data_IF_776931981616
#
_entry.id   IF_776931981616
#
_cell.length_a   1.000
_cell.length_b   1.000
_cell.length_c   1.000
_cell.angle_alpha   90.00
_cell.angle_beta   90.00
_cell.angle_gamma   90.00
#
_symmetry.space_group_name_H-M   'P 1'
#
loop_
_entity.id
_entity.type
_entity.pdbx_description
1 polymer ?
#
# COMPACT_ATOMS: atom_id res chain seq x y z
N UNK A 1 -7.09 39.67 -14.50
CA UNK A 1 -7.65 38.10 -14.05
C UNK A 1 -7.16 37.14 -14.91
N UNK A 2 -5.58 36.80 -14.51
CA UNK A 2 -5.02 35.31 -15.69
C UNK A 2 -5.75 34.64 -14.44
N UNK A 3 -6.69 33.33 -15.07
CA UNK A 3 -7.01 32.14 -14.63
C UNK A 3 -5.75 31.32 -15.33
N UNK A 4 -4.24 31.22 -15.06
CA UNK A 4 -3.90 29.91 -14.64
C UNK A 4 -4.08 28.67 -14.36
N UNK A 5 -4.71 28.22 -14.85
CA UNK A 5 -5.05 26.89 -14.63
C UNK A 5 -3.34 25.80 -14.57
N UNK A 6 -3.23 26.23 -13.03
CA UNK A 6 -1.94 25.68 -12.77
C UNK A 6 -2.24 24.00 -12.53
N UNK A 7 -2.05 23.15 -14.03
CA UNK A 7 -1.73 21.82 -13.76
C UNK A 7 -0.36 22.00 -13.06
N UNK A 8 -0.32 21.95 -11.55
CA UNK A 8 0.34 21.63 -10.73
C UNK A 8 0.70 19.92 -10.80
N UNK A 9 1.79 19.19 -11.33
CA UNK A 9 2.12 18.16 -11.51
C UNK A 9 1.90 17.57 -9.85
N UNK A 10 0.67 16.38 -9.54
CA UNK A 10 0.93 15.99 -8.60
C UNK A 10 2.08 14.86 -8.70
N UNK A 11 3.01 15.04 -7.62
CA UNK A 11 3.70 13.98 -7.71
C UNK A 11 3.50 12.68 -6.11
N UNK A 12 2.58 11.51 -6.38
CA UNK A 12 2.16 11.02 -5.66
C UNK A 12 2.69 9.30 -5.89
N UNK A 13 2.44 8.39 -4.37
CA UNK A 13 3.43 7.48 -4.38
C UNK A 13 2.79 6.45 -4.61
N UNK A 14 1.90 6.64 -5.95
CA UNK A 14 0.55 6.11 -6.52
C UNK A 14 -0.03 4.90 -6.13
N UNK A 15 -0.95 5.97 -4.96
CA UNK A 15 -1.89 5.31 -3.78
C UNK A 15 -2.05 6.71 -3.40
N UNK A 16 -3.59 6.48 -2.79
CA UNK A 16 -4.41 7.32 -2.07
C UNK A 16 -4.58 6.98 -0.11
N UNK A 17 -4.59 7.30 0.47
CA UNK A 17 -4.57 6.47 2.23
C UNK A 17 -5.77 6.52 2.76
N UNK A 18 -7.09 6.98 1.65
CA UNK A 18 -8.46 6.88 2.14
C UNK A 18 -8.44 7.38 3.65
N UNK A 19 -7.64 8.25 3.71
CA UNK A 19 -8.15 9.31 5.12
C UNK A 19 -8.16 11.10 4.50
N UNK A 20 -8.59 11.65 5.10
CA UNK A 20 -8.73 13.23 5.21
C UNK A 20 -8.03 14.00 6.41
N UNK A 21 -6.70 14.27 5.89
CA UNK A 21 -5.84 15.17 7.12
C UNK A 21 -6.00 16.12 6.91
N UNK A 22 -6.38 16.88 8.48
CA UNK A 22 -6.28 18.20 8.03
C UNK A 22 -4.57 18.75 7.88
N UNK A 23 -4.22 19.25 6.33
CA UNK A 23 -3.02 19.57 6.31
C UNK A 23 -2.42 21.04 6.83
N UNK A 24 -3.25 21.76 7.51
CA UNK A 24 -2.83 23.02 8.19
C UNK A 24 -2.08 22.57 9.65
N UNK A 25 -2.87 21.66 10.42
CA UNK A 25 -2.21 21.34 11.71
C UNK A 25 -0.84 20.59 11.55
N UNK A 26 -0.69 19.12 10.06
CA UNK A 26 0.58 18.43 10.01
C UNK A 26 1.28 19.67 9.65
N UNK A 27 1.13 20.60 9.00
CA UNK A 27 2.38 21.27 8.38
C UNK A 27 2.50 22.21 9.62
N UNK A 28 1.97 23.13 10.64
CA UNK A 28 2.07 23.53 12.04
C UNK A 28 2.59 23.23 13.06
N UNK A 29 3.10 21.86 12.90
CA UNK A 29 3.26 20.71 14.65
C UNK A 29 4.19 20.38 14.17
N UNK A 30 5.01 19.88 12.65
CA UNK A 30 5.96 19.59 12.58
C UNK A 30 5.91 17.87 12.58
N UNK A 31 4.68 17.46 12.51
CA UNK A 31 4.77 16.02 14.06
C UNK A 31 5.24 14.93 12.63
N UNK A 32 6.33 13.99 13.59
CA UNK A 32 6.89 12.90 13.09
C UNK A 32 5.77 12.29 13.12
N UNK A 33 5.09 11.65 12.40
CA UNK A 33 3.90 10.58 12.72
C UNK A 33 4.32 9.31 13.46
N UNK A 34 5.64 9.10 13.14
CA UNK A 34 6.30 8.27 14.22
C UNK A 34 6.04 8.60 15.60
N UNK A 35 5.80 9.82 16.13
CA UNK A 35 6.32 10.27 17.61
C UNK A 35 5.32 10.72 17.96
N UNK A 36 4.47 11.20 17.71
CA UNK A 36 2.63 11.22 17.95
C UNK A 36 2.50 10.28 18.75
N UNK A 37 2.05 10.15 19.94
CA UNK A 37 1.89 9.16 20.61
C UNK A 37 0.23 9.33 20.26
N UNK A 38 -0.29 7.95 20.38
CA UNK A 38 -1.33 7.25 19.65
C UNK A 38 -2.24 8.43 19.66
N UNK A 39 -2.59 8.66 21.11
CA UNK A 39 -4.31 9.33 21.71
C UNK A 39 -4.53 10.59 20.87
N UNK A 40 -3.70 11.49 20.12
CA UNK A 40 -4.19 12.28 19.63
C UNK A 40 -4.47 12.43 17.98
N UNK A 41 -3.71 11.13 17.44
CA UNK A 41 -3.98 10.93 15.93
C UNK A 41 -5.57 10.99 15.19
N UNK A 42 -6.31 9.96 16.16
CA UNK A 42 -7.30 10.12 16.07
C UNK A 42 -8.32 11.27 15.29
N UNK A 43 -8.06 11.80 16.29
CA UNK A 43 -9.07 13.51 16.12
C UNK A 43 -8.49 13.93 14.67
N UNK A 44 -7.37 13.72 14.35
CA UNK A 44 -6.92 14.15 12.97
C UNK A 44 -6.84 13.81 12.10
N UNK A 45 -7.65 12.83 11.86
CA UNK A 45 -7.66 11.80 10.57
C UNK A 45 -9.32 11.15 10.67
N UNK A 46 -10.28 11.62 9.32
CA UNK A 46 -11.10 11.52 9.14
C UNK A 46 -10.83 10.07 8.34
N UNK A 47 -11.52 8.93 8.64
CA UNK A 47 -12.01 7.62 7.46
C UNK A 47 -13.29 7.38 7.54
N UNK A 48 -13.43 7.47 6.54
CA UNK A 48 -14.97 7.45 6.14
C UNK A 48 -15.21 6.10 5.63
N UNK A 49 -16.48 5.27 5.44
CA UNK A 49 -16.75 4.30 4.29
C UNK A 49 -16.43 4.77 2.80
N UNK A 50 -16.76 5.75 2.21
CA UNK A 50 -16.67 5.79 0.91
C UNK A 50 -15.04 6.45 0.64
N UNK A 51 -13.94 7.19 1.41
CA UNK A 51 -12.94 6.92 1.11
C UNK A 51 -12.18 5.47 1.30
N UNK A 52 -12.55 4.86 2.20
CA UNK A 52 -12.14 3.09 2.56
C UNK A 52 -12.25 2.41 1.19
N UNK A 53 -13.37 2.61 0.91
CA UNK A 53 -14.07 2.00 -0.54
C UNK A 53 -12.69 2.58 -1.75
N UNK A 54 -12.94 3.93 -2.03
CA UNK A 54 -12.21 3.98 -2.66
C UNK A 54 -10.55 3.95 -2.77
N UNK A 55 -9.62 3.65 -1.80
CA UNK A 55 -8.49 3.56 -1.22
C UNK A 55 -8.37 2.35 -1.29
N UNK A 56 -9.25 0.86 -1.56
CA UNK A 56 -9.37 -0.51 -2.13
C UNK A 56 -9.29 -0.53 -3.42
N UNK A 57 -10.18 0.10 -4.15
CA UNK A 57 -10.77 0.06 -5.59
C UNK A 57 -8.90 0.63 -6.29
N UNK A 58 -8.19 1.68 -5.60
CA UNK A 58 -7.15 2.23 -6.35
C UNK A 58 -5.86 1.46 -5.57
N UNK A 59 -6.14 1.53 -4.45
CA UNK A 59 -4.46 0.37 -4.31
C UNK A 59 -4.33 -0.91 -4.58
N UNK A 60 -5.74 -1.80 -4.46
CA UNK A 60 -5.32 -3.05 -4.79
C UNK A 60 -6.42 -3.46 -6.26
N UNK A 61 -7.79 -3.49 -6.15
CA UNK A 61 -8.37 -3.68 -7.13
C UNK A 61 -7.71 -3.06 -8.54
N UNK A 62 -7.70 -2.11 -8.58
CA UNK A 62 -7.07 -1.16 -9.77
C UNK A 62 -5.02 -1.77 -10.05
N UNK A 63 -4.89 -1.54 -9.14
CA UNK A 63 -3.52 -2.62 -9.58
C UNK A 63 -3.46 -3.76 -10.00
N UNK A 64 -4.37 -4.92 -9.15
CA UNK A 64 -4.71 -6.07 -9.83
C UNK A 64 -5.56 -6.13 -11.11
N UNK A 65 -6.03 -5.44 -11.37
CA UNK A 65 -6.75 -5.06 -12.76
C UNK A 65 -5.84 -4.84 -13.77
N UNK A 66 -4.59 -3.91 -13.67
CA UNK A 66 -3.69 -3.59 -14.02
C UNK A 66 -2.72 -4.47 -14.53
N UNK A 67 -1.74 -5.19 -13.41
CA UNK A 67 -1.35 -6.20 -13.81
C UNK A 67 -1.98 -7.48 -14.50
N UNK A 68 -3.03 -7.70 -14.42
CA UNK A 68 -3.28 -8.54 -15.12
C UNK A 68 -4.11 -8.18 -16.83
N UNK A 69 -4.24 -6.94 -17.18
CA UNK A 69 -4.27 -7.03 -18.34
C UNK A 69 -3.29 -6.92 -18.99
N UNK A 70 -1.89 -6.83 -18.34
CA UNK A 70 -0.58 -6.38 -19.10
C UNK A 70 0.36 -7.78 -18.95
N UNK A 71 -0.14 -8.49 -17.83
CA UNK A 71 0.43 -9.91 -18.32
C UNK A 71 0.72 -10.75 -19.58
N UNK A 72 -0.23 -10.45 -20.51
CA UNK A 72 0.18 -11.46 -21.60
C UNK A 72 1.32 -10.44 -22.39
N UNK A 73 1.00 -9.05 -22.45
CA UNK A 73 2.82 -8.53 -23.09
C UNK A 73 3.72 -8.69 -22.11
N UNK A 74 3.59 -8.81 -21.00
CA UNK A 74 5.03 -9.17 -20.24
C UNK A 74 5.74 -10.36 -20.29
N UNK A 75 4.53 -11.79 -20.98
CA UNK A 75 4.84 -12.69 -21.29
C UNK A 75 6.17 -12.57 -22.22
N UNK A 76 6.24 -11.90 -23.57
CA UNK A 76 6.84 -11.40 -24.57
C UNK A 76 8.60 -11.10 -24.04
N UNK A 77 8.71 -10.28 -22.59
CA UNK A 77 9.80 -10.16 -22.13
C UNK A 77 10.78 -11.27 -22.01
N UNK A 78 11.84 -11.18 -22.19
CA UNK A 78 13.53 -11.87 -21.71
C UNK A 78 12.75 -11.85 -20.10
N UNK A 79 12.66 -11.05 -19.84
CA UNK A 79 13.18 -10.40 -18.57
C UNK A 79 11.93 -9.55 -17.94
N UNK A 80 10.65 -10.59 -17.42
CA UNK A 80 10.06 -9.52 -17.40
C UNK A 80 9.90 -9.33 -15.74
N UNK A 81 9.21 -7.96 -15.15
CA UNK A 81 9.64 -7.60 -14.09
C UNK A 81 8.27 -6.61 -13.67
N UNK A 82 7.39 -6.94 -12.19
CA UNK A 82 6.84 -6.61 -11.51
C UNK A 82 6.77 -6.04 -10.62
N UNK A 83 6.97 -4.57 -10.01
CA UNK A 83 7.24 -3.80 -8.51
C UNK A 83 6.17 -3.18 -8.28
N UNK A 84 5.23 -3.53 -6.94
CA UNK A 84 4.32 -3.29 -6.49
C UNK A 84 4.49 -2.00 -5.65
N UNK A 85 4.17 -0.62 -5.44
CA UNK A 85 4.75 0.29 -4.45
C UNK A 85 3.67 -0.28 -2.95
N UNK A 86 4.44 -0.44 -2.32
CA UNK A 86 3.37 -1.28 -1.08
C UNK A 86 4.11 -0.46 0.21
N UNK A 87 3.51 -0.40 1.61
CA UNK A 87 3.81 0.70 2.38
C UNK A 87 4.40 -0.20 4.03
N UNK A 88 4.81 0.14 4.83
CA UNK A 88 5.21 0.04 5.46
C UNK A 88 3.87 -0.93 6.85
N UNK A 89 3.04 -0.05 6.35
CA UNK A 89 1.56 0.17 7.39
C UNK A 89 1.37 -1.72 6.31
N UNK A 90 1.50 -1.85 5.59
CA UNK A 90 1.03 -2.81 5.16
C UNK A 90 1.67 -4.30 5.44
N UNK A 91 2.39 -4.17 6.92
CA UNK A 91 3.01 -5.09 7.47
C UNK A 91 2.18 -5.58 8.51
N UNK A 92 2.19 -7.05 8.44
CA UNK A 92 0.69 -7.43 9.38
C UNK A 92 0.82 -7.60 10.96
N UNK A 93 1.96 -6.78 11.52
CA UNK A 93 2.34 -6.44 12.90
C UNK A 93 1.31 -5.31 12.86
N UNK A 94 0.74 -4.62 12.07
CA UNK A 94 -0.33 -3.78 12.19
C UNK A 94 -1.07 -3.57 11.30
N UNK A 95 -1.89 -4.90 11.32
CA UNK A 95 -3.52 -5.71 11.06
C UNK A 95 -3.47 -6.58 12.84
N UNK A 96 -4.46 -6.03 13.54
CA UNK A 96 -4.41 -6.85 14.52
C UNK A 96 -5.42 -7.70 14.75
N UNK A 97 -6.44 -8.12 13.67
CA UNK A 97 -7.16 -8.96 13.27
C UNK A 97 -6.84 -9.69 13.18
N UNK A 98 -6.86 -11.12 13.72
CA UNK A 98 -6.40 -12.32 13.80
C UNK A 98 -7.12 -13.47 12.69
N UNK A 99 -7.98 -13.13 12.53
CA UNK A 99 -8.55 -13.95 11.10
C UNK A 99 -7.89 -13.73 10.33
N UNK A 100 -7.67 -12.07 9.52
CA UNK A 100 -7.30 -11.75 8.67
C UNK A 100 -5.79 -11.94 8.46
N UNK A 101 -5.24 -11.52 9.72
CA UNK A 101 -3.55 -11.56 10.00
C UNK A 101 -3.25 -13.38 9.42
N UNK A 102 -4.07 -14.24 9.95
CA UNK A 102 -3.63 -15.74 9.60
C UNK A 102 -3.84 -16.09 8.32
N UNK A 103 -4.92 -15.73 7.49
CA UNK A 103 -5.15 -15.52 5.87
C UNK A 103 -4.35 -15.22 5.34
N UNK A 104 -3.41 -14.25 5.46
CA UNK A 104 -1.99 -13.29 5.08
C UNK A 104 -1.25 -14.05 5.37
N UNK A 105 -0.92 -14.85 6.54
CA UNK A 105 0.60 -15.76 6.77
C UNK A 105 0.44 -17.13 6.26
N UNK A 106 -0.73 -17.39 5.89
CA UNK A 106 -0.88 -19.13 5.58
C UNK A 106 -0.43 -18.86 3.92
N UNK A 107 0.83 -18.87 3.68
CA UNK A 107 1.83 -19.22 2.37
C UNK A 107 0.83 -19.68 1.02
N UNK A 108 0.82 -21.34 2.03
CA UNK A 108 0.40 -22.26 1.23
C UNK A 108 -0.79 -22.49 0.50
N UNK A 109 -2.13 -22.03 1.77
CA UNK A 109 -3.66 -21.92 1.38
C UNK A 109 -4.12 -20.45 0.92
N UNK A 110 -2.74 -19.39 0.77
CA UNK A 110 -3.16 -17.82 -0.02
C UNK A 110 -3.60 -17.81 -1.32
N UNK A 111 -4.98 -17.69 -1.51
CA UNK A 111 -5.62 -17.63 -3.09
C UNK A 111 -6.38 -15.96 -2.77
N UNK A 112 -6.24 -15.67 -4.57
CA UNK A 112 -6.96 -14.35 -4.38
C UNK A 112 -8.60 -13.98 -3.83
N UNK A 113 -9.27 -15.16 -3.80
CA UNK A 113 -10.48 -15.17 -3.13
C UNK A 113 -10.34 -15.17 -1.65
N UNK A 114 -9.75 -15.75 -1.18
CA UNK A 114 -9.01 -15.33 0.62
C UNK A 114 -9.07 -14.17 0.65
N UNK A 115 -7.96 -13.16 -0.06
CA UNK A 115 -7.39 -11.62 0.09
C UNK A 115 -9.22 -10.93 0.42
N UNK A 116 -9.64 -11.22 -1.06
CA UNK A 116 -10.96 -11.12 -1.13
C UNK A 116 -12.38 -11.25 -0.10
N UNK A 117 -11.99 -12.22 0.69
CA UNK A 117 -13.13 -12.56 1.37
C UNK A 117 -12.54 -11.56 2.94
N UNK A 118 -11.25 -11.23 3.23
CA UNK A 118 -10.93 -10.42 4.00
C UNK A 118 -11.12 -8.99 3.69
N UNK A 119 -10.90 -8.42 2.44
CA UNK A 119 -11.68 -6.93 2.29
C UNK A 119 -12.91 -6.90 2.17
N UNK A 120 -13.75 -8.13 1.92
CA UNK A 120 -14.96 -7.91 1.68
C UNK A 120 -15.48 -7.94 3.22
N UNK A 121 -15.24 -8.63 4.57
CA UNK A 121 -15.44 -8.89 5.57
C UNK A 121 -15.04 -7.31 6.21
N UNK A 122 -13.99 -6.76 5.97
CA UNK A 122 -13.24 -5.35 6.47
C UNK A 122 -14.29 -4.29 6.41
N UNK A 123 -14.79 -4.42 4.63
CA UNK A 123 -15.80 -3.25 4.29
C UNK A 123 -17.27 -3.33 5.22
N UNK A 124 -17.87 -4.54 5.14
CA UNK A 124 -19.53 -4.87 5.76
C UNK A 124 -19.00 -4.15 7.10
N UNK A 125 -17.72 -4.68 7.56
CA UNK A 125 -17.58 -3.98 9.40
C UNK A 125 -17.58 -2.58 9.26
N UNK A 126 -16.87 -2.06 8.38
CA UNK A 126 -16.56 -0.69 8.39
C UNK A 126 -18.24 0.62 7.95
N UNK A 127 -18.94 -0.22 7.11
CA UNK A 127 -19.63 0.03 6.78
C UNK A 127 -21.12 0.29 8.35
N UNK A 128 -20.59 -1.02 9.37
CA UNK A 128 -21.37 -1.14 10.27
C UNK A 128 -20.77 -0.41 11.69
N UNK A 129 -19.72 0.21 11.29
CA UNK A 129 -19.45 1.09 12.62
C UNK A 129 -18.16 0.13 13.21
N UNK A 130 -18.01 -0.92 13.17
CA UNK A 130 -17.69 -2.33 13.79
C UNK A 130 -16.00 -2.51 13.50
N UNK A 131 -15.68 -1.46 13.23
CA UNK A 131 -13.95 -1.75 12.92
C UNK A 131 -13.35 -1.87 14.64
N UNK A 132 -13.67 -1.24 15.83
CA UNK A 132 -12.33 -1.67 16.89
C UNK A 132 -13.14 -2.85 17.57
N UNK A 133 -14.70 -2.78 17.29
CA UNK A 133 -15.15 -4.24 18.26
C UNK A 133 -14.33 -5.16 17.25
N UNK A 134 -14.27 -5.41 16.04
CA UNK A 134 -13.62 -6.71 15.17
C UNK A 134 -12.44 -6.28 15.02
N UNK A 135 -12.29 -5.81 16.18
CA UNK A 135 -10.42 -5.32 15.72
C UNK A 135 -9.68 -4.66 14.90
N UNK A 136 -10.16 -4.45 13.73
CA UNK A 136 -9.14 -3.62 12.70
C UNK A 136 -8.39 -3.03 13.32
N UNK A 137 -8.07 -2.67 12.26
CA UNK A 137 -6.91 -1.10 12.05
C UNK A 137 -7.61 0.19 12.74
N UNK A 138 -7.35 0.66 13.61
CA UNK A 138 -8.03 1.95 14.40
C UNK A 138 -8.21 3.53 13.36
N UNK A 139 -6.56 3.38 12.57
CA UNK A 139 -6.27 4.47 11.97
C UNK A 139 -5.51 3.56 10.43
N UNK A 140 -5.61 4.82 9.34
CA UNK A 140 -5.53 4.05 8.27
C UNK A 140 -5.75 2.49 7.60
N UNK A 141 -7.00 2.32 8.05
CA UNK A 141 -7.70 1.38 8.08
C UNK A 141 -7.86 0.67 6.85
N UNK A 142 -8.28 0.91 6.02
CA UNK A 142 -8.20 0.60 4.63
C UNK A 142 -7.03 0.82 3.53
N UNK A 143 -6.09 1.91 4.08
CA UNK A 143 -5.09 1.78 3.73
C UNK A 143 -3.67 0.31 3.82
N UNK A 144 -4.09 0.35 5.42
CA UNK A 144 -3.07 -1.14 6.13
C UNK A 144 -3.40 -1.96 5.23
N UNK A 145 -5.07 -2.54 5.24
CA UNK A 145 -5.92 -3.34 4.44
C UNK A 145 -4.98 -3.47 2.78
N UNK A 146 -5.43 -2.22 1.98
CA UNK A 146 -5.07 -2.54 0.26
C UNK A 146 -3.42 -2.77 0.33
N UNK A 147 -2.84 -2.60 1.26
CA UNK A 147 -1.23 -2.28 1.10
C UNK A 147 -0.88 -4.35 1.88
N UNK A 148 -1.59 -4.44 2.67
CA UNK A 148 -1.80 -6.20 2.97
C UNK A 148 -1.92 -7.34 2.27
N UNK A 149 -2.87 -6.40 1.29
CA UNK A 149 -3.57 -7.50 0.22
C UNK A 149 -2.44 -7.32 -0.86
N UNK A 150 -1.85 -6.09 -1.18
CA UNK A 150 -1.02 -6.31 -1.98
C UNK A 150 0.40 -6.93 -2.07
N UNK A 151 0.57 -7.12 -0.80
CA UNK A 151 2.18 -7.56 -0.69
C UNK A 151 1.49 -9.10 -0.59
N UNK A 152 0.18 -9.29 0.27
CA UNK A 152 -0.01 -11.01 0.03
C UNK A 152 -0.26 -11.61 -1.93
N UNK A 153 -0.71 -10.56 -2.77
CA UNK A 153 -1.01 -10.85 -3.85
C UNK A 153 0.63 -11.15 -5.13
N UNK A 154 1.34 -10.16 -4.46
CA UNK A 154 2.80 -10.07 -4.83
C UNK A 154 3.29 -11.20 -5.09
N UNK A 155 2.87 -12.08 -3.42
CA UNK A 155 3.17 -13.89 -3.14
C UNK A 155 2.74 -14.68 -4.46
N UNK A 156 1.21 -14.26 -4.70
CA UNK A 156 0.23 -15.24 -5.55
C UNK A 156 0.93 -15.28 -6.99
N UNK A 157 1.23 -13.72 -7.46
CA UNK A 157 1.79 -13.64 -8.82
C UNK A 157 3.60 -14.18 -8.92
N UNK A 158 4.39 -14.09 -8.22
CA UNK A 158 5.34 -14.84 -8.10
C UNK A 158 5.47 -16.15 -7.66
N UNK A 159 4.45 -16.69 -7.19
CA UNK A 159 4.05 -18.32 -7.78
C UNK A 159 3.16 -18.97 -8.69
N UNK A 160 2.39 -17.83 -9.53
CA UNK A 160 2.06 -18.10 -10.21
C UNK A 160 3.00 -18.21 -11.52
N UNK A 161 3.68 -17.07 -11.78
CA UNK A 161 4.74 -16.56 -12.95
C UNK A 161 5.98 -16.53 -12.73
N UNK A 162 6.59 -18.14 -12.67
CA UNK A 162 7.74 -18.55 -12.34
C UNK A 162 8.89 -17.47 -12.98
N UNK A 163 8.25 -17.72 -14.57
CA UNK A 163 9.47 -16.67 -14.93
C UNK A 163 9.55 -15.01 -14.62
N UNK A 164 8.74 -14.34 -14.26
CA UNK A 164 8.43 -12.90 -13.45
C UNK A 164 9.16 -12.98 -12.22
N UNK A 165 9.82 -11.83 -12.08
CA UNK A 165 10.17 -11.67 -10.86
C UNK A 165 9.10 -10.40 -10.39
N UNK A 166 8.57 -10.53 -9.77
CA UNK A 166 7.44 -9.85 -8.47
C UNK A 166 7.71 -9.41 -7.28
N UNK A 167 7.98 -8.24 -6.93
CA UNK A 167 8.33 -7.94 -5.45
C UNK A 167 7.29 -6.53 -5.44
N UNK A 168 7.27 -6.61 -4.03
CA UNK A 168 6.26 -5.31 -3.22
C UNK A 168 7.93 -4.55 -2.69
N UNK A 169 7.57 -3.19 -2.48
CA UNK A 169 8.27 -1.61 -1.85
C UNK A 169 7.61 -1.11 -1.08
N UNK A 170 8.43 -0.72 -0.49
CA UNK A 170 7.92 0.36 0.79
C UNK A 170 9.17 1.44 0.57
N UNK A 171 8.93 2.62 -0.46
CA UNK A 171 9.78 3.41 -1.02
C UNK A 171 10.59 4.17 0.47
N UNK A 172 9.62 4.03 1.90
CA UNK A 172 10.25 4.73 2.65
C UNK A 172 9.12 5.86 2.90
N UNK A 173 9.47 7.06 3.46
CA UNK A 173 8.29 8.26 4.12
C UNK A 173 9.23 9.28 3.08
N UNK A 174 8.14 9.44 2.17
CA UNK A 174 8.78 10.41 1.15
C UNK A 174 7.88 11.75 0.40
N UNK A 175 8.58 12.63 0.76
CA UNK A 175 7.85 13.88 0.37
C UNK A 175 7.49 14.30 -0.93
N UNK A 176 5.76 13.85 -0.46
CA UNK A 176 4.77 13.88 -1.99
C UNK A 176 3.98 14.53 -1.12
N UNK A 177 2.82 15.09 -2.42
CA UNK A 177 1.17 15.45 -2.22
C UNK A 177 0.73 14.19 -1.31
N UNK A 178 0.94 13.49 -1.26
CA UNK A 178 0.16 12.17 -0.02
C UNK A 178 0.45 12.77 1.11
N UNK A 179 1.53 13.19 1.48
CA UNK A 179 2.10 13.37 2.98
C UNK A 179 2.27 14.75 3.29
N UNK A 180 1.63 15.76 2.04
CA UNK A 180 1.52 17.05 2.24
C UNK A 180 2.92 17.92 2.25
N UNK A 181 3.71 17.12 1.36
CA UNK A 181 5.39 17.16 1.45
C UNK A 181 6.13 16.95 2.74
N UNK A 182 5.51 16.35 3.07
CA UNK A 182 6.59 15.81 4.50
C UNK A 182 7.16 14.71 4.58
N UNK A 183 8.00 14.32 5.02
CA UNK A 183 9.15 13.21 4.33
C UNK A 183 10.13 13.01 4.86
N UNK A 184 10.95 11.77 5.59
CA UNK A 184 12.08 11.82 5.38
C UNK A 184 13.20 11.66 4.08
N UNK A 185 12.76 10.93 3.59
CA UNK A 185 13.33 11.05 1.77
C UNK A 185 12.79 12.02 0.75
N UNK A 186 13.61 12.39 -0.21
CA UNK A 186 12.79 12.83 -1.21
C UNK A 186 12.38 12.41 -2.24
N UNK A 187 11.83 12.55 -3.30
CA UNK A 187 11.23 11.85 -4.01
C UNK A 187 11.97 10.60 -5.43
N UNK A 188 13.07 11.41 -5.42
CA UNK A 188 14.10 10.77 -6.30
C UNK A 188 14.68 9.66 -5.25
N UNK A 189 15.46 9.61 -4.27
CA UNK A 189 15.74 8.88 -2.94
C UNK A 189 14.48 7.60 -2.85
N UNK A 190 13.53 8.26 -2.83
CA UNK A 190 12.00 7.11 -3.04
C UNK A 190 11.97 6.35 -3.61
N UNK A 191 12.01 7.04 -5.38
CA UNK A 191 12.21 6.49 -6.83
C UNK A 191 13.39 5.52 -7.09
N UNK A 192 14.20 5.58 -6.08
CA UNK A 192 15.33 4.74 -6.82
C UNK A 192 15.28 3.62 -5.71
N UNK A 193 14.38 3.50 -5.07
CA UNK A 193 14.07 2.10 -3.98
C UNK A 193 13.13 1.30 -5.21
N UNK A 194 12.19 1.85 -6.04
CA UNK A 194 11.60 1.14 -6.82
C UNK A 194 11.72 0.48 -8.04
N UNK A 195 12.99 1.62 -8.36
CA UNK A 195 13.65 1.51 -10.17
C UNK A 195 15.04 0.42 -9.67
N UNK A 196 14.94 0.43 -8.52
CA UNK A 196 16.54 -0.77 -8.02
C UNK A 196 15.75 -2.16 -8.12
N UNK A 197 14.41 -2.70 -8.25
CA UNK A 197 13.80 -3.60 -8.21
C UNK A 197 13.05 -3.95 -9.54
N UNK A 198 13.06 -2.67 -10.42
CA UNK A 198 12.56 -3.05 -12.05
C UNK A 198 13.94 -3.11 -12.28
N UNK A 199 15.38 -2.88 -11.85
CA UNK A 199 16.65 -2.98 -12.98
C UNK A 199 17.23 -4.55 -12.29
N UNK A 200 16.55 -5.09 -11.39
CA UNK A 200 17.23 -6.68 -11.02
C UNK A 200 17.52 -7.64 -11.94
N UNK A 201 18.36 -8.15 -11.69
CA UNK A 201 19.29 -9.12 -12.62
C UNK A 201 18.17 -10.82 -12.67
N UNK A 202 18.28 -11.45 -14.28
CA UNK A 202 17.21 -12.34 -13.67
C UNK A 202 17.16 -13.18 -12.79
N UNK A 203 18.64 -13.72 -12.18
CA UNK A 203 18.80 -14.36 -10.62
C UNK A 203 17.91 -13.86 -9.73
N UNK A 204 17.28 -12.22 -9.82
CA UNK A 204 17.05 -11.37 -8.83
C UNK A 204 15.73 -12.30 -7.87
N UNK A 205 15.55 -11.92 -6.59
CA UNK A 205 14.83 -12.65 -5.89
C UNK A 205 13.23 -12.30 -6.16
N UNK A 206 12.37 -12.94 -6.29
CA UNK A 206 10.44 -13.33 -6.45
C UNK A 206 9.94 -13.41 -5.20
N UNK A 207 8.79 -13.02 -4.90
CA UNK A 207 7.59 -12.93 -4.15
C UNK A 207 8.25 -12.15 -2.74
N UNK A 208 9.07 -11.39 -2.56
CA UNK A 208 9.94 -10.79 -1.54
C UNK A 208 8.78 -9.28 -1.24
N UNK A 209 9.10 -9.12 0.29
CA UNK A 209 8.78 -7.37 0.40
C UNK A 209 9.63 -6.69 0.64
N UNK A 210 10.48 -5.22 0.39
CA UNK A 210 11.34 -4.73 0.44
C UNK A 210 10.76 -3.24 1.16
N UNK A 211 12.04 -3.49 2.81
CA UNK A 211 11.59 -2.03 3.33
C UNK A 211 12.76 -0.90 3.01
N UNK A 212 12.91 -0.10 2.22
CA UNK A 212 13.31 0.82 1.03
C UNK A 212 14.51 -0.49 0.50
N UNK A 213 16.11 -0.37 0.62
CA UNK A 213 16.67 -1.48 0.32
C UNK A 213 16.85 -2.64 0.97
N UNK A 214 16.32 -2.84 1.95
CA UNK A 214 16.47 -4.52 2.48
C UNK A 214 15.25 -5.27 2.40
N UNK A 215 15.63 -6.40 2.56
CA UNK A 215 14.45 -7.43 2.29
C UNK A 215 13.40 -7.05 3.69
N UNK A 216 12.48 -7.46 3.89
CA UNK A 216 11.92 -7.40 5.23
C UNK A 216 10.69 -8.30 5.34
N UNK A 217 10.30 -8.71 6.40
CA UNK A 217 9.29 -10.12 6.80
C UNK A 217 8.39 -8.77 6.82
N UNK A 218 6.97 -9.64 6.57
CA UNK A 218 5.43 -9.24 6.50
C UNK A 218 4.98 -9.21 7.78
#
# INVERSE_FOLDING_TARGET
MNNELSWKLQVNNAAITGIIVDSDFVRLTEIDLKAAKLKWVHHLMTQTYSLGEECLEINYHGVKRMIEALIPLLDFSDSPRIVNVSSSSGKLKFLPNEWAKGVFLDDESLTEERIEAVLNKFMKDFKEGELEANCWPSSLSAYTLAKASLNAYTKILAKRHKRFIVNSVCPGYVKTDMNCNTGNLTVEEGGENIVRLALLPEDGPSGLFFFQKEVSPL
#
